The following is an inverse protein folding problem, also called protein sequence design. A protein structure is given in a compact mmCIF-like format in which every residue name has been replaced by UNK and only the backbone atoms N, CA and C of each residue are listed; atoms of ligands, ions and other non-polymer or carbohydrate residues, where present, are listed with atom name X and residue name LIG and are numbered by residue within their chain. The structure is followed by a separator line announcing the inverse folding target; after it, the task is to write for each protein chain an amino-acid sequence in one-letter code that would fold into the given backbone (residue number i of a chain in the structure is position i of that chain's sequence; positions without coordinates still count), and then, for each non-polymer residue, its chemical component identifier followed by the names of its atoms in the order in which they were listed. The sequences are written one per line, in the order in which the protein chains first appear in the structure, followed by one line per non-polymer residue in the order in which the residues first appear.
data_IF_504348927140
#
_entry.id   IF_504348927140
#
_cell.length_a   1.000
_cell.length_b   1.000
_cell.length_c   1.000
_cell.angle_alpha   90.00
_cell.angle_beta   90.00
_cell.angle_gamma   90.00
#
_symmetry.space_group_name_H-M   'P 1'
#
loop_
_entity.id
_entity.type
_entity.pdbx_description
1 polymer ?
#
# COMPACT_ATOMS: atom_id res chain seq x y z
N UNK A 1 20.40 5.67 8.07
CA UNK A 1 21.10 6.99 7.82
C UNK A 1 19.64 8.24 8.75
N UNK A 2 19.01 8.39 8.35
CA UNK A 2 18.06 9.44 8.94
C UNK A 2 17.43 8.82 10.50
N UNK A 3 17.21 7.52 10.61
CA UNK A 3 16.45 7.36 11.92
C UNK A 3 17.70 7.20 12.71
N UNK A 4 18.99 6.86 13.22
CA UNK A 4 20.21 6.79 13.48
C UNK A 4 20.44 8.36 13.90
N UNK A 5 20.26 9.45 13.23
CA UNK A 5 20.80 10.65 13.39
C UNK A 5 19.55 11.64 14.37
N UNK A 6 18.06 11.02 14.07
CA UNK A 6 17.13 11.77 14.51
C UNK A 6 16.91 11.02 16.21
N UNK A 7 17.49 10.26 16.54
CA UNK A 7 17.53 9.07 17.40
C UNK A 7 18.57 9.52 18.50
N UNK A 8 20.28 9.85 18.03
CA UNK A 8 21.08 10.55 18.67
C UNK A 8 20.38 12.32 18.66
N UNK A 9 19.96 13.01 17.96
CA UNK A 9 19.08 13.92 18.70
C UNK A 9 18.00 13.84 19.53
N UNK A 10 17.58 12.64 20.08
CA UNK A 10 16.76 12.30 21.17
C UNK A 10 17.42 11.91 22.84
N UNK A 11 18.49 11.99 22.48
CA UNK A 11 19.65 11.52 23.71
C UNK A 11 19.46 10.14 24.14
N UNK A 12 21.32 9.50 24.49
CA UNK A 12 20.96 8.13 24.69
C UNK A 12 20.28 7.42 25.14
N UNK A 13 19.59 7.69 26.63
CA UNK A 13 18.51 7.36 27.65
C UNK A 13 17.44 6.46 26.10
N UNK A 14 17.14 7.02 25.47
CA UNK A 14 16.16 6.61 24.77
C UNK A 14 16.20 5.50 23.68
N UNK A 15 17.49 5.80 23.46
CA UNK A 15 18.36 3.86 22.78
C UNK A 15 18.63 2.96 23.61
N UNK A 16 18.43 3.45 25.35
CA UNK A 16 18.53 2.56 26.00
C UNK A 16 17.69 1.75 25.99
N UNK A 17 16.88 2.26 26.85
CA UNK A 17 15.08 2.14 26.90
C UNK A 17 14.50 1.04 25.63
N UNK A 18 14.81 1.56 24.30
CA UNK A 18 14.47 0.47 23.42
C UNK A 18 15.36 -0.57 23.44
N UNK A 19 16.37 -0.99 23.69
CA UNK A 19 17.25 -1.74 23.89
C UNK A 19 16.87 -2.85 25.20
N UNK A 20 16.26 -2.08 26.54
CA UNK A 20 16.08 -3.25 26.86
C UNK A 20 14.66 -3.67 27.19
N UNK A 21 13.78 -2.67 26.69
CA UNK A 21 12.44 -3.22 26.32
C UNK A 21 12.14 -4.18 25.05
N UNK A 22 12.94 -4.26 24.12
CA UNK A 22 13.34 -5.12 23.01
C UNK A 22 11.87 -4.27 22.24
N UNK A 23 11.72 -3.33 22.16
CA UNK A 23 11.16 -2.47 21.43
C UNK A 23 9.68 -2.89 21.93
N UNK A 24 9.00 -3.57 22.69
CA UNK A 24 7.68 -4.01 23.38
C UNK A 24 6.95 -3.10 24.58
N UNK A 25 5.81 -2.67 24.41
CA UNK A 25 5.64 -1.62 25.53
C UNK A 25 4.83 -2.55 26.35
N UNK A 26 4.97 -2.98 27.40
CA UNK A 26 3.81 -3.05 28.34
C UNK A 26 2.63 -2.67 28.44
N UNK A 27 1.27 -3.31 27.92
CA UNK A 27 0.06 -2.34 27.24
C UNK A 27 -0.78 -1.99 28.96
N UNK A 28 0.40 -2.10 30.01
CA UNK A 28 -0.69 -1.54 31.49
C UNK A 28 -0.33 0.17 32.02
N UNK A 29 0.64 0.93 30.94
CA UNK A 29 0.82 1.89 31.45
C UNK A 29 0.84 2.77 30.68
N UNK A 30 0.06 2.73 29.39
CA UNK A 30 -0.53 3.43 28.17
C UNK A 30 1.14 4.42 27.83
N UNK A 31 2.04 3.68 27.86
CA UNK A 31 3.39 3.95 27.69
C UNK A 31 3.59 3.75 26.08
N UNK A 32 3.66 4.33 25.28
CA UNK A 32 4.58 4.45 23.84
C UNK A 32 5.57 4.62 24.06
N UNK A 33 6.76 3.64 23.40
CA UNK A 33 7.99 3.55 23.73
C UNK A 33 8.21 5.45 23.22
N UNK A 34 9.38 5.74 24.24
CA UNK A 34 10.25 7.08 23.55
C UNK A 34 11.06 6.78 21.91
N UNK A 35 10.83 5.73 21.99
CA UNK A 35 11.43 5.56 19.98
C UNK A 35 10.08 6.05 19.10
N UNK A 36 8.70 5.30 19.79
CA UNK A 36 7.62 5.87 18.50
C UNK A 36 7.30 7.40 18.40
N UNK A 37 7.62 8.04 19.54
CA UNK A 37 7.44 9.65 20.06
C UNK A 37 8.82 9.80 19.05
N UNK A 38 9.81 9.74 19.22
CA UNK A 38 11.02 10.05 18.32
C UNK A 38 10.65 9.79 16.94
N UNK A 39 10.06 8.73 16.24
CA UNK A 39 10.01 8.96 14.48
C UNK A 39 8.71 9.38 14.40
N UNK A 40 7.65 9.90 14.84
CA UNK A 40 6.82 10.57 14.97
C UNK A 40 7.17 12.30 14.60
N UNK A 41 8.39 12.78 15.57
CA UNK A 41 8.84 13.54 15.52
C UNK A 41 9.88 14.04 14.22
N UNK A 42 10.24 12.81 13.53
CA UNK A 42 11.03 12.71 12.65
C UNK A 42 10.38 12.93 11.38
N UNK A 43 9.16 11.93 11.17
CA UNK A 43 8.50 11.89 10.37
C UNK A 43 7.30 13.10 9.77
N UNK A 44 6.95 13.85 10.73
CA UNK A 44 6.67 15.17 10.65
C UNK A 44 7.72 16.39 10.44
N UNK A 45 8.98 16.39 10.33
CA UNK A 45 9.92 17.21 10.33
C UNK A 45 10.65 16.91 9.65
N UNK A 46 10.90 17.85 8.49
CA UNK A 46 11.92 17.47 7.52
C UNK A 46 11.87 15.97 6.56
N UNK A 47 10.50 15.60 6.37
CA UNK A 47 10.40 14.75 5.78
C UNK A 47 9.03 15.14 4.15
N UNK A 48 9.95 15.33 3.43
CA UNK A 48 9.02 15.83 2.06
C UNK A 48 8.09 14.76 1.22
N UNK A 49 8.76 13.84 1.74
CA UNK A 49 7.88 12.18 1.00
C UNK A 49 7.00 11.43 2.22
N UNK A 50 6.58 12.08 3.01
CA UNK A 50 5.56 11.56 4.19
C UNK A 50 4.24 11.33 3.69
N UNK A 51 3.62 11.42 2.72
CA UNK A 51 2.50 11.26 2.03
C UNK A 51 2.88 10.04 0.61
N UNK A 52 3.77 10.17 0.39
CA UNK A 52 4.45 8.95 -1.00
C UNK A 52 4.04 7.79 -0.63
N UNK A 53 4.32 6.88 -1.98
CA UNK A 53 4.34 5.63 -2.07
C UNK A 53 5.04 5.14 -1.43
N UNK A 54 6.47 5.36 -1.15
CA UNK A 54 7.72 4.26 -0.23
C UNK A 54 7.10 3.87 0.87
N UNK A 55 5.50 3.91 1.25
CA UNK A 55 5.42 2.50 2.26
C UNK A 55 4.28 2.13 1.91
N UNK A 56 3.49 1.89 0.76
CA UNK A 56 2.54 1.42 0.08
C UNK A 56 3.57 0.50 -0.47
N UNK A 57 4.52 0.60 -1.66
CA UNK A 57 5.66 -0.79 -2.19
C UNK A 57 6.18 -2.16 -1.37
N UNK A 58 5.86 -1.80 0.03
CA UNK A 58 6.25 -2.48 0.58
C UNK A 58 5.08 -2.99 1.94
N UNK A 59 4.07 -3.04 1.53
CA UNK A 59 2.90 -3.55 1.96
C UNK A 59 2.52 -5.24 1.80
N UNK A 60 3.00 -5.82 0.74
CA UNK A 60 2.55 -6.98 0.67
C UNK A 60 3.02 -8.29 1.37
N UNK A 61 4.20 -8.22 2.14
CA UNK A 61 3.91 -9.48 3.38
C UNK A 61 3.14 -8.94 4.20
N UNK A 62 2.38 -8.03 5.00
CA UNK A 62 0.83 -7.94 5.76
C UNK A 62 -0.11 -8.13 4.74
N UNK A 63 -0.27 -8.35 3.70
CA UNK A 63 -1.83 -8.67 3.09
C UNK A 63 -0.98 -10.62 2.74
N UNK A 64 -0.16 -10.94 2.51
CA UNK A 64 0.38 -12.16 2.29
C UNK A 64 0.59 -13.14 3.55
N UNK A 65 0.28 -12.59 4.46
CA UNK A 65 0.49 -12.91 6.18
C UNK A 65 -0.90 -13.03 6.63
N UNK A 66 -1.94 -12.72 6.24
CA UNK A 66 -3.81 -12.43 6.76
C UNK A 66 -4.38 -12.95 5.71
N UNK A 67 -4.32 -14.18 5.05
CA UNK A 67 -5.43 -14.54 4.13
C UNK A 67 -6.87 -13.84 4.72
N UNK A 68 -7.85 -13.60 3.94
CA UNK A 68 -8.59 -13.12 4.73
C UNK A 68 -9.26 -12.35 5.62
N UNK A 69 -7.81 -11.53 6.31
CA UNK A 69 -8.52 -11.30 7.30
C UNK A 69 -7.80 -9.65 7.39
N UNK A 70 -8.34 -8.87 6.54
CA UNK A 70 -7.68 -7.28 5.97
C UNK A 70 -8.01 -6.59 7.22
N UNK A 71 -8.42 -6.58 8.48
CA UNK A 71 -8.42 -5.92 9.05
C UNK A 71 -6.69 -5.93 9.68
N UNK A 72 -6.33 -7.41 10.05
CA UNK A 72 -4.78 -7.46 10.50
C UNK A 72 -4.31 -6.70 9.71
N UNK A 73 -4.16 -7.27 8.52
CA UNK A 73 -3.15 -6.63 7.16
C UNK A 73 -3.17 -5.05 7.71
N UNK A 74 -4.41 -4.68 7.22
CA UNK A 74 -3.99 -3.30 7.66
C UNK A 74 -3.43 -2.50 8.93
N UNK A 75 -3.51 -2.96 10.34
CA UNK A 75 -3.18 -2.53 11.03
C UNK A 75 -1.61 -2.51 11.40
N UNK A 76 -1.02 -4.50 10.85
CA UNK A 76 0.57 -4.47 10.44
C UNK A 76 0.85 -3.45 9.77
N UNK A 77 0.35 -3.03 8.38
CA UNK A 77 0.72 -2.28 7.22
C UNK A 77 0.58 -0.94 8.00
N UNK A 78 -0.06 -0.69 9.11
CA UNK A 78 -0.17 1.05 9.89
C UNK A 78 1.20 1.24 10.44
N UNK A 79 1.16 -0.06 11.73
CA UNK A 79 2.30 -0.07 12.22
C UNK A 79 4.30 -0.14 11.60
N UNK A 80 3.76 -0.37 10.42
CA UNK A 80 5.24 -0.16 9.75
C UNK A 80 5.41 1.21 8.79
N UNK A 81 4.00 1.23 8.35
CA UNK A 81 3.82 2.74 7.95
C UNK A 81 4.03 3.69 8.24
N UNK A 82 4.02 4.20 9.77
CA UNK A 82 3.61 5.09 10.91
C UNK A 82 5.52 5.34 11.11
N UNK A 83 6.09 4.27 10.93
CA UNK A 83 7.43 5.22 10.96
C UNK A 83 8.33 5.97 10.21
N UNK A 84 7.75 5.55 9.06
CA UNK A 84 8.53 6.46 7.54
C UNK A 84 7.22 7.14 7.22
N UNK A 85 5.61 7.31 7.50
CA UNK A 85 4.87 7.91 6.70
C UNK A 85 3.93 8.62 7.31
N UNK A 86 3.23 9.64 6.72
CA UNK A 86 1.62 10.01 7.39
C UNK A 86 0.77 9.85 6.64
N UNK A 87 -0.46 10.03 7.06
CA UNK A 87 -2.05 10.39 6.27
C UNK A 87 -2.00 9.35 5.00
N UNK A 88 -1.95 9.71 3.76
CA UNK A 88 -2.05 9.29 3.04
C UNK A 88 -1.02 8.13 2.39
N UNK A 89 0.32 7.98 3.02
CA UNK A 89 1.35 7.07 2.67
C UNK A 89 0.43 6.17 3.93
N UNK A 90 0.14 6.46 4.70
CA UNK A 90 -0.08 4.97 6.04
C UNK A 90 -1.30 4.36 5.50
N UNK A 91 -2.70 5.28 4.63
CA UNK A 91 -3.64 4.90 4.38
C UNK A 91 -3.48 3.94 3.36
N UNK A 92 -2.86 4.55 2.37
CA UNK A 92 -2.44 3.71 0.99
C UNK A 92 -1.73 2.17 1.12
N UNK A 93 -0.59 2.28 1.97
CA UNK A 93 -0.45 0.98 2.94
C UNK A 93 -1.17 -0.10 3.16
N UNK A 94 -2.50 0.97 3.99
CA UNK A 94 -3.07 -0.22 4.98
C UNK A 94 -4.49 -0.75 3.74
N UNK A 95 -4.50 -0.02 2.99
CA UNK A 95 -5.46 -0.13 1.90
C UNK A 95 -5.23 -1.40 0.61
N UNK A 96 -3.82 -1.37 0.46
CA UNK A 96 -3.31 -2.23 -0.31
C UNK A 96 -3.05 -3.86 0.44
N UNK A 97 -2.45 -3.60 1.56
CA UNK A 97 -2.37 -4.81 2.60
C UNK A 97 -3.97 -5.36 2.34
N UNK A 98 -4.79 -4.92 2.86
CA UNK A 98 -6.00 -5.23 3.15
C UNK A 98 -6.39 -5.88 1.62
N UNK A 99 -6.51 -5.32 0.74
CA UNK A 99 -6.42 -5.21 -0.44
C UNK A 99 -5.92 -6.88 -1.32
N UNK A 100 -4.49 -7.11 -0.88
CA UNK A 100 -4.12 -8.35 -1.13
C UNK A 100 -4.66 -9.82 0.06
N UNK A 101 -4.28 -9.11 0.86
CA UNK A 101 -5.59 -10.10 2.37
C UNK A 101 -6.97 -10.70 1.67
N UNK A 102 -7.48 -9.71 0.68
CA UNK A 102 -8.57 -10.10 0.63
C UNK A 102 -8.75 -11.02 -1.12
N UNK A 103 -7.58 -10.85 -1.97
CA UNK A 103 -7.39 -10.88 -2.83
C UNK A 103 -7.65 -12.52 -3.13
N UNK A 104 -6.59 -13.33 -1.65
CA UNK A 104 -6.34 -14.71 -1.68
C UNK A 104 -7.65 -15.41 -0.81
N UNK A 105 -9.01 -15.08 -0.83
CA UNK A 105 -10.00 -15.45 -0.95
C UNK A 105 -11.56 -15.01 -1.40
N UNK A 106 -11.11 -13.88 -2.67
CA UNK A 106 -12.43 -13.24 -2.75
C UNK A 106 -12.24 -13.96 -3.78
N UNK A 107 -13.99 -14.13 -4.58
CA UNK A 107 -14.28 -14.24 -5.65
C UNK A 107 -14.73 -13.08 -6.71
N UNK A 108 -14.96 -12.40 -6.56
CA UNK A 108 -15.35 -10.97 -6.89
C UNK A 108 -14.15 -10.17 -6.68
N UNK A 109 -13.36 -9.70 -8.19
CA UNK A 109 -11.96 -8.71 -7.94
C UNK A 109 -12.56 -7.12 -7.40
N UNK A 110 -13.44 -6.76 -7.88
CA UNK A 110 -14.67 -5.52 -7.31
C UNK A 110 -14.79 -5.43 -5.90
N UNK A 111 -15.07 -5.90 -5.50
CA UNK A 111 -15.13 -6.91 -3.63
C UNK A 111 -13.76 -6.52 -2.79
N UNK A 112 -12.74 -6.80 -3.57
CA UNK A 112 -11.54 -6.66 -3.07
C UNK A 112 -11.40 -5.04 -2.47
N UNK A 113 -11.56 -4.47 -3.26
CA UNK A 113 -11.32 -2.75 -3.15
C UNK A 113 -12.14 -2.41 -2.14
N UNK A 114 -13.66 -2.77 -2.61
CA UNK A 114 -14.80 -2.50 -1.75
C UNK A 114 -14.86 -2.34 -0.25
N UNK A 115 -13.87 -3.50 -0.17
CA UNK A 115 -13.97 -4.17 1.47
C UNK A 115 -12.57 -3.58 2.12
N UNK A 116 -11.50 -3.41 1.45
CA UNK A 116 -9.93 -3.04 1.49
C UNK A 116 -10.44 -1.48 2.25
N UNK A 117 -11.13 -0.89 1.41
CA UNK A 117 -11.86 0.77 1.68
C UNK A 117 -12.52 0.85 2.88
N UNK A 118 -12.68 -0.14 3.60
CA UNK A 118 -13.63 0.14 5.02
C UNK A 118 -12.23 0.10 6.15
N UNK A 119 -11.16 -0.19 5.75
CA UNK A 119 -9.83 -0.35 6.74
C UNK A 119 -9.45 0.88 6.32
N UNK A 120 -9.53 1.90 6.17
CA UNK A 120 -8.65 3.16 6.22
C UNK A 120 -9.86 4.04 6.89
N UNK A 121 -9.34 5.53 7.58
CA UNK A 121 -9.75 6.71 8.25
C UNK A 121 -11.44 6.86 7.57
N UNK A 122 -12.41 6.87 7.02
CA UNK A 122 -13.14 7.63 5.82
C UNK A 122 -13.68 9.12 5.95
N UNK A 123 -12.77 9.78 6.89
CA UNK A 123 -13.27 11.03 6.84
C UNK A 123 -11.50 11.30 5.92
N UNK A 124 -10.78 10.88 5.69
CA UNK A 124 -9.57 11.27 4.97
C UNK A 124 -9.92 11.30 3.51
N UNK A 125 -9.28 12.48 2.68
CA UNK A 125 -8.77 12.43 1.78
C UNK A 125 -8.84 11.34 0.95
N UNK A 126 -8.04 10.61 1.54
CA UNK A 126 -7.13 9.30 0.90
C UNK A 126 -8.69 8.58 0.48
N UNK A 127 -9.94 8.45 1.27
CA UNK A 127 -11.12 7.65 1.13
C UNK A 127 -11.64 8.10 0.12
N UNK A 128 -12.13 9.62 0.60
CA UNK A 128 -12.57 10.41 -0.74
C UNK A 128 -12.34 10.11 -2.37
N UNK A 129 -10.92 10.23 -2.36
CA UNK A 129 -10.35 10.57 -3.27
C UNK A 129 -10.59 9.05 -4.39
N UNK A 130 -10.46 8.03 -3.35
CA UNK A 130 -10.05 6.66 -3.96
C UNK A 130 -11.34 6.11 -4.03
N UNK A 131 -12.51 6.57 -3.10
CA UNK A 131 -14.20 6.30 -3.58
C UNK A 131 -14.31 6.71 -4.72
N UNK A 132 -13.73 8.22 -5.42
CA UNK A 132 -14.21 8.63 -6.54
C UNK A 132 -13.63 7.84 -8.16
N UNK A 133 -12.68 7.67 -7.59
CA UNK A 133 -11.71 6.30 -8.58
C UNK A 133 -12.50 5.40 -8.78
N UNK A 134 -13.16 4.58 -7.46
CA UNK A 134 -13.60 3.43 -7.77
C UNK A 134 -15.24 3.59 -8.67
N UNK A 135 -15.70 4.74 -8.14
CA UNK A 135 -17.18 5.06 -9.01
C UNK A 135 -17.10 5.17 -10.59
N UNK A 136 -15.47 6.24 -11.03
CA UNK A 136 -15.22 6.23 -12.41
C UNK A 136 -14.68 5.06 -12.97
N UNK A 137 -14.09 3.98 -12.32
CA UNK A 137 -13.69 2.76 -12.97
C UNK A 137 -15.08 1.85 -13.04
N UNK A 138 -15.19 1.72 -12.07
CA UNK A 138 -17.15 1.05 -12.07
C UNK A 138 -17.92 1.33 -13.30
N UNK A 139 -17.99 3.14 -13.65
CA UNK A 139 -18.95 2.99 -14.64
C UNK A 139 -17.88 3.47 -16.24
N UNK A 140 -16.40 2.39 -16.37
CA UNK A 140 -15.90 2.64 -17.40
C UNK A 140 -16.07 1.56 -18.14
N UNK A 141 -16.75 1.44 -19.67
CA UNK A 141 -16.21 0.23 -20.11
C UNK A 141 -14.92 -0.61 -21.09
N UNK A 142 -13.47 0.16 -20.69
CA UNK A 142 -12.29 -0.05 -20.94
C UNK A 142 -11.15 0.38 -19.74
N UNK A 143 -10.44 -0.14 -19.83
CA UNK A 143 -9.12 0.46 -18.90
C UNK A 143 -8.94 1.97 -19.21
N UNK A 144 -8.70 2.10 -20.57
CA UNK A 144 -8.39 3.45 -21.25
C UNK A 144 -9.41 4.56 -20.85
N UNK A 145 -10.93 4.13 -20.68
CA UNK A 145 -11.34 5.00 -20.28
C UNK A 145 -11.23 5.09 -19.01
N UNK A 146 -11.30 4.28 -18.49
CA UNK A 146 -11.07 4.23 -16.84
C UNK A 146 -9.54 4.97 -16.51
N UNK A 147 -8.57 4.77 -16.94
CA UNK A 147 -7.71 5.95 -16.96
C UNK A 147 -7.75 7.25 -17.45
N UNK A 148 -8.44 7.45 -18.39
CA UNK A 148 -8.73 9.18 -19.14
C UNK A 148 -9.57 9.80 -17.51
N UNK A 149 -10.74 9.23 -17.12
CA UNK A 149 -11.28 9.56 -16.32
C UNK A 149 -10.66 9.77 -14.87
N UNK A 150 -9.77 8.80 -14.41
CA UNK A 150 -9.00 9.18 -13.44
C UNK A 150 -7.93 10.43 -13.67
N UNK A 151 -6.95 10.50 -14.50
CA UNK A 151 -5.88 11.41 -15.56
C UNK A 151 -6.76 12.42 -15.30
N UNK A 152 -7.91 13.32 -16.26
CA UNK A 152 -8.50 13.73 -16.01
C UNK A 152 -8.72 14.58 -14.73
N UNK A 153 -8.56 14.11 -13.70
CA UNK A 153 -9.45 14.52 -12.23
C UNK A 153 -7.95 14.26 -11.39
N UNK A 154 -7.00 13.59 -11.59
CA UNK A 154 -5.85 13.84 -10.71
C UNK A 154 -4.78 13.37 -11.53
N UNK A 155 -4.25 13.67 -12.40
CA UNK A 155 -2.97 14.00 -13.30
C UNK A 155 -1.95 14.89 -12.55
N UNK A 156 -2.71 16.07 -12.25
CA UNK A 156 -2.21 16.94 -11.99
C UNK A 156 -1.33 16.67 -10.58
N UNK A 157 -1.53 15.54 -9.70
CA UNK A 157 -0.70 15.48 -8.71
C UNK A 157 0.57 14.79 -8.72
N UNK A 158 0.66 14.35 -10.19
CA UNK A 158 2.58 13.49 -10.48
C UNK A 158 2.31 12.23 -10.11
N UNK A 159 3.36 11.68 -10.43
CA UNK A 159 3.98 10.54 -9.82
C UNK A 159 4.04 10.34 -8.63
N UNK A 160 3.93 8.72 -8.02
CA UNK A 160 4.06 8.54 -6.27
C UNK A 160 3.07 9.17 -5.42
N UNK A 161 2.02 10.05 -5.86
CA UNK A 161 0.61 10.50 -5.02
C UNK A 161 -0.04 9.78 -4.85
N UNK A 162 0.09 8.42 -4.79
CA UNK A 162 -0.72 7.49 -4.11
C UNK A 162 -2.28 7.79 -4.93
N UNK A 163 -3.59 9.12 -4.87
CA UNK A 163 -4.26 8.66 -5.29
C UNK A 163 -4.80 8.39 -6.76
N UNK A 164 -3.83 8.82 -7.72
CA UNK A 164 -4.47 8.60 -8.84
C UNK A 164 -3.70 6.92 -9.51
N UNK A 165 -2.57 6.98 -8.64
CA UNK A 165 -1.92 5.02 -8.71
C UNK A 165 -2.93 4.79 -8.23
N UNK A 166 -3.66 4.51 -7.39
CA UNK A 166 -4.60 3.43 -6.23
C UNK A 166 -5.97 3.54 -7.56
N UNK A 167 -6.38 4.96 -7.91
CA UNK A 167 -7.08 4.72 -9.13
C UNK A 167 -6.57 3.41 -10.27
N UNK A 168 -6.06 3.70 -10.52
CA UNK A 168 -4.94 3.09 -11.91
C UNK A 168 -4.64 2.09 -11.40
N UNK A 169 -4.74 1.55 -10.20
CA UNK A 169 -4.24 -0.10 -9.72
C UNK A 169 -5.84 -0.60 -9.83
N UNK A 170 -6.99 -0.19 -9.30
CA UNK A 170 -8.69 -0.04 -9.60
C UNK A 170 -8.70 -0.21 -10.26
N UNK A 171 -8.13 0.21 -11.50
CA UNK A 171 -9.14 -0.16 -12.68
C UNK A 171 -8.29 -1.11 -13.46
N UNK A 172 -6.87 -1.61 -13.43
CA UNK A 172 -6.35 -2.89 -13.53
C UNK A 172 -6.95 -3.82 -13.25
N UNK A 173 -7.06 -3.88 -11.95
CA UNK A 173 -7.81 -5.19 -11.67
C UNK A 173 -9.42 -5.39 -11.85
N UNK A 174 -9.76 -4.81 -12.44
CA UNK A 174 -11.00 -4.53 -12.87
C UNK A 174 -10.92 -5.23 -14.44
N UNK A 175 -10.20 -4.72 -15.31
CA UNK A 175 -9.75 -5.04 -16.86
C UNK A 175 -8.70 -6.27 -17.14
N UNK A 176 -8.01 -6.78 -16.40
CA UNK A 176 -6.89 -7.82 -16.48
C UNK A 176 -7.84 -9.05 -16.57
N UNK A 177 -7.11 -9.84 -17.42
CA UNK A 177 -7.76 -11.20 -18.08
C UNK A 177 -6.56 -11.89 -17.18
N UNK A 178 -5.15 -11.68 -16.71
CA UNK A 178 -4.50 -12.42 -16.25
C UNK A 178 -3.77 -11.40 -15.44
N UNK A 179 -2.47 -12.51 -14.70
CA UNK A 179 -1.38 -11.36 -14.07
C UNK A 179 -0.49 -10.71 -15.22
N UNK A 180 -0.24 -10.97 -16.25
CA UNK A 180 0.52 -10.50 -17.12
C UNK A 180 0.22 -9.40 -17.93
N UNK A 181 -0.98 -9.90 -18.11
CA UNK A 181 -2.20 -8.65 -18.75
C UNK A 181 -2.35 -7.52 -17.91
N UNK A 182 -2.63 -7.44 -16.63
CA UNK A 182 -2.80 -6.54 -15.49
C UNK A 182 -1.64 -5.54 -15.71
N UNK A 183 -0.62 -6.33 -15.77
CA UNK A 183 1.12 -6.03 -15.58
C UNK A 183 1.37 -5.34 -16.55
N UNK A 184 0.93 -5.54 -17.95
CA UNK A 184 0.71 -4.48 -18.62
C UNK A 184 0.14 -3.00 -18.62
N UNK A 185 -1.43 -3.55 -18.12
CA UNK A 185 -2.23 -2.55 -18.53
C UNK A 185 -2.09 -1.70 -17.38
N UNK A 186 -1.37 -1.89 -16.29
CA UNK A 186 -0.67 -1.04 -15.54
C UNK A 186 0.27 -0.33 -15.53
N UNK A 187 1.40 -0.60 -16.10
CA UNK A 187 2.53 -0.08 -15.98
C UNK A 187 1.90 0.82 -17.92
N UNK A 188 1.05 0.35 -18.49
CA UNK A 188 0.31 1.15 -19.43
C UNK A 188 -0.01 2.70 -19.43
N UNK A 189 -0.65 2.52 -18.14
CA UNK A 189 -0.99 4.08 -17.43
C UNK A 189 -0.30 4.88 -16.78
N UNK A 190 1.36 4.54 -16.78
CA UNK A 190 2.30 5.91 -16.80
C UNK A 190 2.16 6.15 -15.15
N UNK A 191 2.61 6.87 -14.83
CA UNK A 191 2.71 7.54 -13.50
C UNK A 191 3.68 6.46 -12.60
N UNK A 192 4.18 5.97 -11.72
CA UNK A 192 5.06 5.27 -11.23
C UNK A 192 4.89 3.61 -11.49
N UNK A 193 5.63 3.38 -12.59
CA UNK A 193 5.21 2.49 -13.16
C UNK A 193 5.76 0.64 -12.78
N UNK A 194 7.14 1.02 -11.64
CA UNK A 194 7.42 -0.27 -11.28
C UNK A 194 7.22 -0.46 -9.96
N UNK A 195 6.60 0.79 -9.33
CA UNK A 195 5.99 0.43 -7.60
C UNK A 195 4.45 0.06 -7.65
N UNK A 196 3.89 0.18 -8.52
CA UNK A 196 2.34 0.26 -9.19
C UNK A 196 2.38 -1.46 -9.76
N UNK A 197 3.31 -1.24 -11.00
CA UNK A 197 3.67 -2.79 -11.53
C UNK A 197 3.60 -3.78 -10.58
N UNK A 198 4.32 -3.85 -9.98
CA UNK A 198 4.82 -4.78 -8.59
C UNK A 198 3.35 -4.91 -7.72
N UNK A 199 2.88 -3.80 -7.07
CA UNK A 199 1.74 -4.04 -6.33
C UNK A 199 0.87 -4.58 -7.24
N UNK A 200 0.30 -4.00 -8.46
CA UNK A 200 -0.47 -4.78 -9.24
C UNK A 200 -0.42 -6.21 -9.19
N UNK A 201 0.75 -6.65 -9.87
CA UNK A 201 1.30 -7.79 -9.77
C UNK A 201 1.02 -8.77 -8.27
N UNK A 202 1.23 -7.90 -7.24
CA UNK A 202 0.44 -8.94 -6.21
C UNK A 202 -0.43 -9.10 -5.82
N UNK A 203 -1.32 -8.19 -6.20
CA UNK A 203 -2.75 -8.06 -5.76
C UNK A 203 -3.31 -9.18 -7.24
N UNK A 204 -3.15 -9.69 -8.01
CA UNK A 204 -3.68 -10.12 -9.08
C UNK A 204 -2.93 -11.58 -8.93
N UNK A 205 -1.59 -11.65 -8.75
CA UNK A 205 -1.19 -13.33 -8.63
C UNK A 205 -1.82 -14.19 -7.18
N UNK A 206 -1.51 -12.93 -6.07
CA UNK A 206 -2.60 -13.38 -4.90
C UNK A 206 -4.21 -14.21 -5.34
N UNK A 207 -4.68 -13.08 -6.54
CA UNK A 207 -6.23 -13.64 -6.54
C UNK A 207 -6.20 -14.18 -7.70
N UNK A 208 -5.59 -15.01 -8.50
CA UNK A 208 -5.57 -15.49 -10.20
C UNK A 208 -4.61 -16.95 -9.16
N UNK A 209 -4.00 -16.66 -8.46
CA UNK A 209 -3.45 -18.12 -8.14
C UNK A 209 -1.73 -18.38 -8.61
N UNK A 210 -1.28 -19.14 -8.21
CA UNK A 210 -0.01 -19.78 -8.65
C UNK A 210 -0.14 -20.52 -10.38
N UNK A 211 -0.97 -20.69 -10.63
CA UNK A 211 -1.43 -21.84 -11.80
C UNK A 211 -1.77 -20.83 -12.81
N UNK A 212 -2.29 -19.48 -12.24
CA UNK A 212 -2.12 -18.51 -13.60
C UNK A 212 -0.85 -17.54 -13.98
N UNK A 213 0.38 -17.94 -13.49
CA UNK A 213 1.13 -17.13 -13.76
C UNK A 213 1.84 -17.99 -15.41
N UNK A 214 2.08 -16.95 -16.24
CA UNK A 214 3.08 -17.77 -17.65
C UNK A 214 4.28 -18.09 -17.01
N UNK A 215 4.96 -19.51 -17.51
CA UNK A 215 6.70 -19.46 -17.47
C UNK A 215 7.15 -18.36 -17.99
N UNK A 216 7.84 -18.03 -18.52
CA UNK A 216 8.27 -16.34 -18.66
C UNK A 216 8.52 -15.38 -17.86
N UNK A 217 7.13 -15.32 -16.53
CA UNK A 217 7.79 -14.74 -15.37
C UNK A 217 8.58 -15.92 -14.53
N UNK A 218 8.48 -16.87 -13.97
CA UNK A 218 9.05 -17.82 -13.52
C UNK A 218 9.92 -18.00 -13.62
N UNK A 219 10.69 -18.56 -15.03
CA UNK A 219 11.87 -19.10 -15.94
C UNK A 219 12.82 -18.39 -15.25
N UNK A 220 12.88 -17.31 -15.31
CA UNK A 220 14.12 -16.33 -15.00
C UNK A 220 14.42 -16.86 -13.76
N UNK A 221 13.53 -16.58 -12.72
CA UNK A 221 14.40 -16.80 -11.33
C UNK A 221 14.94 -18.28 -10.91
N UNK A 222 14.38 -19.43 -11.58
CA UNK A 222 15.21 -20.56 -11.39
C UNK A 222 14.78 -21.01 -10.13
N UNK A 223 13.47 -21.03 -9.61
CA UNK A 223 13.42 -21.53 -8.19
C UNK A 223 14.54 -21.16 -7.49
N UNK A 224 15.41 -20.02 -7.51
CA UNK A 224 16.52 -19.98 -6.35
C UNK A 224 15.78 -18.70 -5.19
N UNK A 225 15.68 -18.99 -4.38
CA UNK A 225 15.10 -18.17 -3.25
C UNK A 225 16.63 -17.72 -2.00
#
# INVERSE_FOLDING_TARGET
MLLKSGLESLGRTDLASFRETGGVASSEDGYRPTFFRGVNKVNRFLNPGDELCGAVIRADAYGYACPGYPAKAAELAWNDASFTHNRTGIYGTMFVAAAIAMAQVSKDRMDIFDIALKFVPMRSRFYERVRKCFELVSDSRSWEEGYKKINDLYGDYGHCRIYQEIGMLINTLKFANDVGDGICIQVSQGADTDSFGASAGSILGAYFGPGSLDQKWILPFNDDI
#
